data_IF_614051513595
#
_entry.id   IF_614051513595
#
_cell.length_a   1.000
_cell.length_b   1.000
_cell.length_c   1.000
_cell.angle_alpha   90.00
_cell.angle_beta   90.00
_cell.angle_gamma   90.00
#
_symmetry.space_group_name_H-M   'P 1'
#
loop_
_entity.id
_entity.type
_entity.pdbx_description
1 polymer ?
#
# COMPACT_ATOMS: atom_id res chain seq x y z
N UNK A 1 -26.14 -57.71 -36.40
CA UNK A 1 -26.18 -56.45 -35.17
C UNK A 1 -25.06 -56.09 -34.57
N UNK A 2 -24.97 -55.10 -35.21
CA UNK A 2 -24.84 -53.83 -34.24
C UNK A 2 -24.51 -53.66 -32.91
N UNK A 3 -23.25 -52.99 -32.34
CA UNK A 3 -23.16 -51.50 -33.13
C UNK A 3 -21.61 -51.07 -31.86
N UNK A 4 -20.74 -50.00 -32.56
CA UNK A 4 -19.94 -49.12 -32.28
C UNK A 4 -19.62 -48.63 -30.85
N UNK A 5 -18.44 -48.62 -30.95
CA UNK A 5 -17.40 -48.06 -29.70
C UNK A 5 -17.59 -46.50 -29.77
N UNK A 6 -17.62 -45.61 -28.74
CA UNK A 6 -17.43 -44.36 -29.00
C UNK A 6 -16.22 -43.58 -28.44
N UNK A 7 -16.71 -42.43 -29.18
CA UNK A 7 -15.79 -41.44 -29.04
C UNK A 7 -15.21 -41.09 -27.90
N UNK A 8 -14.33 -40.92 -27.47
CA UNK A 8 -13.66 -40.07 -26.14
C UNK A 8 -13.23 -38.65 -26.68
N UNK A 9 -13.97 -37.58 -26.71
CA UNK A 9 -13.59 -36.60 -26.62
C UNK A 9 -12.51 -35.75 -25.37
N UNK A 10 -11.48 -35.02 -26.03
CA UNK A 10 -10.07 -34.60 -25.53
C UNK A 10 -10.70 -33.11 -25.12
N UNK A 11 -11.02 -32.85 -23.65
CA UNK A 11 -11.76 -31.91 -22.64
C UNK A 11 -10.52 -30.94 -22.65
N UNK A 12 -9.80 -29.66 -23.43
CA UNK A 12 -9.31 -28.49 -23.14
C UNK A 12 -9.46 -27.72 -21.92
N UNK A 13 -9.46 -27.67 -20.65
CA UNK A 13 -9.31 -27.04 -19.17
C UNK A 13 -8.34 -26.20 -19.43
N UNK A 14 -9.46 -24.72 -19.73
CA UNK A 14 -8.71 -23.63 -19.91
C UNK A 14 -8.97 -22.87 -18.78
N UNK A 15 -7.70 -22.95 -17.58
CA UNK A 15 -7.39 -21.92 -16.65
C UNK A 15 -7.85 -20.48 -17.04
N UNK A 16 -9.19 -20.01 -16.66
CA UNK A 16 -9.20 -18.61 -16.35
C UNK A 16 -8.44 -17.83 -14.87
N UNK A 17 -7.34 -17.60 -14.92
CA UNK A 17 -6.79 -17.15 -13.57
C UNK A 17 -7.65 -15.64 -13.66
N UNK A 18 -8.54 -15.87 -12.71
CA UNK A 18 -9.35 -14.72 -12.06
C UNK A 18 -8.59 -13.99 -10.77
N UNK A 19 -8.11 -12.78 -11.23
CA UNK A 19 -7.23 -11.44 -10.70
C UNK A 19 -8.38 -11.31 -9.54
N UNK A 20 -8.15 -11.45 -8.04
CA UNK A 20 -9.19 -10.93 -7.43
C UNK A 20 -8.55 -9.51 -7.32
N UNK A 21 -9.33 -8.00 -7.43
CA UNK A 21 -9.18 -7.11 -6.91
C UNK A 21 -10.46 -7.08 -5.92
N UNK A 22 -9.92 -6.50 -4.72
CA UNK A 22 -10.69 -6.52 -3.45
C UNK A 22 -10.94 -5.23 -3.43
N UNK A 23 -12.45 -4.46 -3.95
CA UNK A 23 -13.29 -3.60 -3.65
C UNK A 23 -12.65 -3.28 -2.03
N UNK A 24 -12.19 -2.04 -1.70
CA UNK A 24 -12.20 -0.95 -0.43
C UNK A 24 -13.71 -0.79 -0.21
N UNK A 25 -14.43 -1.31 0.53
CA UNK A 25 -15.57 -0.86 0.89
C UNK A 25 -15.61 -0.15 1.83
N UNK A 26 -16.14 1.21 2.09
CA UNK A 26 -16.03 2.28 2.59
C UNK A 26 -16.85 1.34 3.38
N UNK A 27 -16.63 1.36 5.00
CA UNK A 27 -17.66 0.51 5.94
C UNK A 27 -18.19 1.63 6.78
N UNK A 28 -19.37 1.94 6.71
CA UNK A 28 -20.25 3.18 7.08
C UNK A 28 -20.94 2.26 8.43
N UNK A 29 -20.60 3.05 9.57
CA UNK A 29 -21.19 2.63 10.66
C UNK A 29 -21.43 1.21 11.10
N UNK A 30 -19.94 0.93 11.56
CA UNK A 30 -19.25 0.27 12.82
C UNK A 30 -18.13 0.86 13.53
N UNK A 31 -18.93 1.57 14.88
CA UNK A 31 -18.14 2.05 15.97
C UNK A 31 -17.03 0.22 16.31
N UNK A 32 -16.80 -0.45 15.90
CA UNK A 32 -16.18 -1.90 16.37
C UNK A 32 -14.92 -1.68 17.19
N UNK A 33 -14.95 -1.35 17.97
CA UNK A 33 -13.17 -1.52 18.96
C UNK A 33 -12.47 -0.95 18.48
N UNK A 34 -12.39 0.77 18.13
CA UNK A 34 -11.14 0.69 17.49
C UNK A 34 -10.09 0.43 18.48
N UNK A 35 -8.83 0.08 18.17
CA UNK A 35 -7.63 -0.31 18.62
C UNK A 35 -6.28 1.08 18.28
N UNK A 36 -7.01 1.93 17.75
CA UNK A 36 -6.10 3.13 17.09
C UNK A 36 -6.73 3.85 15.84
N UNK A 37 -6.05 4.76 15.60
CA UNK A 37 -5.99 5.51 15.12
C UNK A 37 -5.01 6.03 13.65
N UNK A 38 -5.27 5.80 12.93
CA UNK A 38 -3.78 6.48 11.78
C UNK A 38 -4.16 7.43 10.47
N UNK A 39 -3.41 8.15 10.45
CA UNK A 39 -3.45 8.85 9.33
C UNK A 39 -2.01 9.21 8.71
N UNK A 40 -2.08 9.67 7.16
CA UNK A 40 -0.87 9.40 6.52
C UNK A 40 -0.70 10.37 5.29
N UNK A 41 -0.02 11.61 5.04
CA UNK A 41 0.45 12.43 4.41
C UNK A 41 1.82 12.68 3.60
N UNK A 42 1.97 13.34 2.60
CA UNK A 42 3.11 13.87 2.03
C UNK A 42 3.66 14.90 3.22
N UNK A 43 5.36 15.18 3.19
CA UNK A 43 5.66 16.15 4.13
C UNK A 43 6.34 17.40 3.26
N UNK A 44 6.58 18.52 3.49
CA UNK A 44 6.72 19.48 2.48
C UNK A 44 8.17 18.76 1.09
N UNK A 45 8.70 17.76 1.30
CA UNK A 45 9.43 17.64 0.48
C UNK A 45 9.08 16.31 -0.35
N UNK A 46 8.84 16.20 -1.06
CA UNK A 46 8.01 15.03 -2.25
C UNK A 46 8.65 13.67 -2.03
N UNK A 47 9.94 13.12 -1.75
CA UNK A 47 10.36 12.20 -0.98
C UNK A 47 9.92 11.81 0.78
N UNK A 48 9.43 12.13 0.91
CA UNK A 48 8.94 12.03 2.29
C UNK A 48 7.45 11.82 3.06
N UNK A 49 7.51 10.75 3.49
CA UNK A 49 6.27 10.76 3.94
C UNK A 49 5.81 10.25 5.61
N UNK A 50 4.75 11.20 5.91
CA UNK A 50 4.64 11.20 7.18
C UNK A 50 3.10 9.94 7.34
N UNK A 51 3.74 9.27 8.87
CA UNK A 51 2.43 8.76 9.12
C UNK A 51 2.96 8.68 10.54
N UNK A 52 1.31 8.91 10.74
CA UNK A 52 0.97 9.46 12.60
C UNK A 52 -0.07 8.12 13.07
N UNK A 53 0.09 7.96 13.99
CA UNK A 53 -0.78 6.55 14.98
C UNK A 53 -1.01 6.89 16.27
N UNK A 54 -2.11 7.20 16.66
CA UNK A 54 -2.61 6.96 17.76
C UNK A 54 -3.62 6.20 18.70
N UNK A 55 -2.95 5.69 19.71
CA UNK A 55 -3.45 4.99 20.23
C UNK A 55 -4.84 4.96 21.40
N UNK A 56 -5.77 4.20 21.35
CA UNK A 56 -6.80 4.50 22.12
C UNK A 56 -6.31 4.35 23.37
N UNK A 57 -6.02 3.18 23.66
CA UNK A 57 -4.97 2.49 25.24
C UNK A 57 -3.78 2.17 24.87
N UNK A 58 -3.39 2.33 25.73
CA UNK A 58 -1.28 2.25 26.40
C UNK A 58 -0.80 1.01 25.53
N UNK A 59 -2.07 -0.09 26.58
CA UNK A 59 -1.35 -1.63 26.35
C UNK A 59 -1.57 -2.10 25.26
N UNK A 60 -2.19 -1.37 24.04
CA UNK A 60 -2.24 -1.73 22.64
C UNK A 60 -0.85 -2.16 21.92
N UNK A 61 -0.98 -3.21 21.14
CA UNK A 61 0.57 -3.03 20.34
C UNK A 61 0.51 -3.15 18.82
N UNK A 62 0.82 -2.47 18.02
CA UNK A 62 0.19 -1.78 16.44
C UNK A 62 1.75 -2.83 15.75
N UNK A 63 1.37 -3.44 15.01
CA UNK A 63 2.14 -4.10 14.05
C UNK A 63 2.13 -3.13 12.85
N UNK A 64 3.05 -2.43 12.00
CA UNK A 64 3.11 -1.56 10.79
C UNK A 64 4.09 -2.24 10.02
N UNK A 65 3.83 -2.51 9.38
CA UNK A 65 4.53 -3.04 8.06
C UNK A 65 4.34 -2.45 6.68
N UNK A 66 5.54 -1.90 5.97
CA UNK A 66 5.40 -1.27 4.64
C UNK A 66 5.83 -2.52 3.59
N UNK A 67 5.12 -2.85 2.89
CA UNK A 67 5.37 -3.59 1.35
C UNK A 67 5.72 -3.06 -0.19
N UNK A 68 5.63 -3.42 -0.76
CA UNK A 68 6.09 -3.31 -2.20
C UNK A 68 5.18 -4.06 -2.75
N UNK A 69 4.82 -3.48 -4.28
CA UNK A 69 3.36 -4.18 -4.95
C UNK A 69 3.98 -5.67 -4.78
N UNK A 70 5.01 -6.14 -4.60
CA UNK A 70 5.52 -8.03 -4.85
C UNK A 70 4.93 -8.25 -3.73
N UNK A 71 4.87 -7.70 -2.57
CA UNK A 71 4.61 -8.32 -0.77
C UNK A 71 5.49 -8.06 -0.39
N UNK A 72 6.94 -7.60 -0.66
CA UNK A 72 8.33 -7.48 0.05
C UNK A 72 8.21 -6.93 1.15
N UNK A 73 8.53 -7.12 2.21
CA UNK A 73 8.53 -6.16 3.43
C UNK A 73 10.07 -5.46 3.39
N UNK A 74 9.47 -4.38 3.29
CA UNK A 74 10.76 -3.28 3.42
C UNK A 74 11.09 -2.34 4.92
N UNK A 75 10.07 -2.17 5.55
CA UNK A 75 9.92 -2.12 6.51
C UNK A 75 8.73 -2.65 7.77
N UNK A 76 9.62 -3.00 9.10
CA UNK A 76 8.55 -3.66 10.15
C UNK A 76 8.70 -3.69 11.11
N UNK A 77 7.95 -2.58 12.29
CA UNK A 77 8.65 -2.29 13.55
C UNK A 77 6.74 -2.59 14.59
N UNK A 78 7.46 -3.18 15.58
CA UNK A 78 5.88 -3.77 16.35
C UNK A 78 5.94 -1.86 17.64
N UNK A 79 4.84 -1.11 17.07
CA UNK A 79 4.82 0.25 17.97
C UNK A 79 4.12 -0.17 19.32
N UNK A 80 5.20 -0.43 20.22
CA UNK A 80 4.56 -0.49 21.97
C UNK A 80 4.68 1.04 22.72
N UNK A 81 3.70 1.22 24.00
CA UNK A 81 4.12 2.38 24.50
C UNK A 81 5.74 1.88 25.39
N UNK A 82 6.64 2.82 25.51
CA UNK A 82 7.70 3.16 26.03
C UNK A 82 7.26 3.17 27.82
N UNK A 83 6.93 2.36 28.44
CA UNK A 83 6.31 2.36 30.03
C UNK A 83 4.83 2.67 30.26
N UNK A 84 4.34 2.11 29.24
CA UNK A 84 2.51 2.42 28.78
C UNK A 84 1.85 3.86 29.23
N UNK A 85 2.80 4.74 28.53
CA UNK A 85 2.27 6.03 28.47
C UNK A 85 2.48 6.78 26.57
N UNK A 86 3.21 6.39 26.16
CA UNK A 86 3.50 6.79 24.40
C UNK A 86 1.92 6.28 23.91
N UNK A 87 1.41 6.85 23.45
CA UNK A 87 -0.25 7.09 23.10
C UNK A 87 0.08 7.43 21.51
N UNK A 88 0.69 8.14 21.07
CA UNK A 88 1.50 8.47 19.98
C UNK A 88 2.81 8.45 18.67
N UNK A 89 2.62 7.81 17.68
CA UNK A 89 3.76 7.21 17.09
C UNK A 89 4.08 8.11 15.81
N UNK A 90 4.71 8.82 15.72
CA UNK A 90 5.04 10.04 14.55
C UNK A 90 6.14 9.72 13.96
N UNK A 91 6.10 9.16 12.46
CA UNK A 91 7.47 9.32 11.91
C UNK A 91 7.32 9.25 10.34
N UNK A 92 8.90 10.32 10.29
CA UNK A 92 8.78 10.62 8.87
C UNK A 92 10.09 9.68 8.03
N UNK A 93 9.29 8.86 7.23
CA UNK A 93 9.81 7.61 6.17
C UNK A 93 10.21 8.43 4.82
N UNK A 94 11.73 8.55 5.08
CA UNK A 94 12.40 9.04 3.47
C UNK A 94 11.77 7.61 2.37
N UNK A 95 11.64 8.04 0.99
CA UNK A 95 11.10 7.30 0.13
C UNK A 95 12.46 7.83 -0.89
N UNK A 96 13.44 8.10 -0.85
CA UNK A 96 14.28 8.54 -1.75
C UNK A 96 14.95 7.96 -2.69
N UNK A 97 15.23 6.23 -1.61
CA UNK A 97 15.91 4.88 -1.91
C UNK A 97 14.88 4.04 -2.73
N UNK A 98 13.71 4.36 -2.76
CA UNK A 98 12.61 3.21 -3.32
C UNK A 98 12.63 3.97 -4.68
N UNK A 99 12.18 2.89 -5.46
CA UNK A 99 12.05 3.08 -6.78
C UNK A 99 10.27 3.60 -6.95
N UNK A 100 9.79 4.09 -8.45
CA UNK A 100 9.15 4.56 -8.76
C UNK A 100 7.86 3.40 -8.48
N UNK A 101 6.95 2.89 -8.04
CA UNK A 101 5.88 1.91 -7.54
C UNK A 101 4.99 2.27 -6.74
N UNK A 102 3.95 1.18 -6.51
CA UNK A 102 3.40 1.26 -5.41
C UNK A 102 3.79 0.88 -4.04
N UNK A 103 3.20 1.42 -2.79
CA UNK A 103 3.61 0.91 -1.69
C UNK A 103 2.35 0.78 -0.92
N UNK A 104 2.41 0.09 -0.04
CA UNK A 104 1.39 -0.13 1.16
C UNK A 104 1.72 -0.20 2.84
N UNK A 105 1.34 0.36 3.84
CA UNK A 105 1.50 0.46 5.08
C UNK A 105 0.51 0.06 5.44
N UNK A 106 0.38 -1.39 6.05
CA UNK A 106 -0.02 -2.39 6.67
C UNK A 106 -0.11 -2.07 7.86
N UNK A 107 -1.55 -1.66 8.69
CA UNK A 107 -1.71 -1.59 10.12
C UNK A 107 -2.49 -2.12 10.78
N UNK A 108 -1.79 -2.98 11.58
CA UNK A 108 -3.03 -4.51 12.87
C UNK A 108 -2.77 -4.14 13.97
N UNK A 109 -3.67 -4.61 14.76
CA UNK A 109 -3.85 -4.48 16.07
C UNK A 109 -4.57 -5.35 16.34
N UNK A 110 -4.75 -6.66 16.87
CA UNK A 110 -5.68 -7.56 17.14
C UNK A 110 -6.69 -7.58 16.35
N UNK A 111 -7.79 -7.67 16.24
CA UNK A 111 -8.93 -7.60 15.06
C UNK A 111 -8.56 -6.33 14.10
N UNK A 112 -8.82 -5.39 14.56
CA UNK A 112 -8.25 -3.69 13.57
C UNK A 112 -6.88 -4.30 12.62
N UNK A 113 -7.43 -4.13 11.04
CA UNK A 113 -6.30 -4.14 10.25
C UNK A 113 -6.69 -2.74 9.38
N UNK A 114 -6.03 -1.86 9.31
CA UNK A 114 -5.59 -0.73 8.07
C UNK A 114 -5.08 -0.90 6.94
N UNK A 115 -5.09 -0.67 6.03
CA UNK A 115 -3.92 -0.61 4.65
C UNK A 115 -4.03 0.97 4.30
N UNK A 116 -3.02 1.52 3.87
CA UNK A 116 -2.47 3.08 3.28
C UNK A 116 -1.61 2.79 2.53
N UNK A 117 -2.33 3.13 1.09
CA UNK A 117 -1.64 2.69 -0.16
C UNK A 117 -1.07 4.26 -0.82
N UNK A 118 0.15 4.39 -1.36
CA UNK A 118 0.41 5.57 -2.05
C UNK A 118 1.55 5.14 -3.47
N UNK A 119 1.73 6.09 -3.53
CA UNK A 119 2.45 5.80 -5.17
C UNK A 119 3.35 7.00 -6.01
N UNK A 120 4.57 6.13 -5.21
CA UNK A 120 5.90 7.03 -5.73
C UNK A 120 6.39 6.97 -7.67
N UNK A 121 6.54 8.30 -7.86
CA UNK A 121 6.76 8.80 -9.24
C UNK A 121 7.59 9.60 -9.44
N UNK A 122 9.07 9.47 -10.07
CA UNK A 122 9.46 10.84 -10.93
C UNK A 122 8.89 11.50 -11.69
N UNK A 123 9.29 12.81 -12.04
CA UNK A 123 8.18 13.35 -12.60
C UNK A 123 8.87 13.53 -13.97
N UNK A 124 8.56 13.29 -15.03
CA UNK A 124 9.03 13.33 -16.43
C UNK A 124 9.50 14.30 -17.04
N UNK A 125 10.90 14.09 -17.31
CA UNK A 125 12.35 15.44 -17.64
C UNK A 125 11.41 15.92 -18.97
N UNK A 126 10.93 17.50 -18.33
CA UNK A 126 10.67 18.47 -19.23
C UNK A 126 11.57 19.13 -20.08
N UNK A 127 11.78 18.78 -21.49
CA UNK A 127 12.70 18.98 -21.98
C UNK A 127 12.48 21.06 -22.53
N UNK A 128 13.72 21.83 -22.19
CA UNK A 128 13.80 23.16 -22.17
C UNK A 128 14.05 22.79 -23.37
N UNK A 129 13.45 23.16 -24.52
CA UNK A 129 14.02 23.49 -25.83
C UNK A 129 15.02 24.75 -26.19
N UNK A 130 16.18 24.97 -26.41
CA UNK A 130 16.76 26.04 -26.60
C UNK A 130 16.36 26.89 -27.64
N UNK A 131 15.32 28.21 -27.45
CA UNK A 131 14.95 28.73 -27.88
C UNK A 131 16.25 30.09 -28.73
N UNK A 132 16.71 29.24 -30.18
CA UNK A 132 17.78 30.47 -30.62
C UNK A 132 17.01 31.20 -31.28
N UNK A 133 16.70 32.44 -31.24
CA UNK A 133 16.57 33.61 -31.81
C UNK A 133 17.39 34.21 -32.87
N UNK A 134 17.37 33.50 -34.01
CA UNK A 134 18.01 34.04 -35.49
C UNK A 134 18.02 35.25 -35.67
N UNK A 135 18.30 36.41 -35.85
CA UNK A 135 18.38 37.49 -37.05
C UNK A 135 18.69 37.54 -37.67
N UNK A 136 17.97 37.22 -39.43
CA UNK A 136 18.21 37.40 -40.56
C UNK A 136 18.13 38.65 -41.10
N UNK A 137 19.51 39.50 -41.37
CA UNK A 137 19.78 40.33 -42.22
C UNK A 137 19.74 39.99 -43.81
#
# INVERSE_FOLDING_TARGET
MKTSIKLLASALLVSFMTSVSSPVRADDHKSQNKVFAAVMFPAAKNTKLWLCLEKYKSENKIDLTLVNQRGDILFHETVSGKNSKQMAYRQQFDMSELSDGTYTFRISAGSQTEERSFKLTTPAVEEVQPSRLIAIK
#
